data_IF_790143283870
#
_entry.id   IF_790143283870
#
_cell.length_a   1.000
_cell.length_b   1.000
_cell.length_c   1.000
_cell.angle_alpha   90.00
_cell.angle_beta   90.00
_cell.angle_gamma   90.00
#
_symmetry.space_group_name_H-M   'P 1'
#
loop_
_entity.id
_entity.type
_entity.pdbx_description
1 polymer ?
#
# COMPACT_ATOMS: atom_id res chain seq x y z
N UNK A 1 40.46 -21.72 -11.91
CA UNK A 1 39.03 -20.79 -12.26
C UNK A 1 38.04 -20.17 -12.34
N UNK A 2 37.27 -21.92 -11.76
CA UNK A 2 35.94 -22.19 -11.61
C UNK A 2 35.52 -21.74 -10.32
N UNK A 3 36.48 -21.49 -8.77
CA UNK A 3 36.70 -21.27 -7.49
C UNK A 3 36.46 -19.56 -7.77
N UNK A 4 37.04 -18.92 -8.32
CA UNK A 4 37.18 -17.50 -8.04
C UNK A 4 35.62 -16.71 -8.53
N UNK A 5 35.44 -17.67 -9.85
CA UNK A 5 33.48 -17.05 -10.16
C UNK A 5 32.49 -17.19 -9.06
N UNK A 6 32.76 -18.36 -8.27
CA UNK A 6 31.95 -18.80 -7.44
C UNK A 6 32.14 -17.83 -6.08
N UNK A 7 33.13 -16.90 -5.46
CA UNK A 7 33.07 -15.95 -4.36
C UNK A 7 32.91 -15.04 -4.87
N UNK A 8 33.03 -14.47 -6.32
CA UNK A 8 32.35 -13.35 -6.76
C UNK A 8 30.93 -13.23 -7.09
N UNK A 9 30.44 -14.43 -7.16
CA UNK A 9 28.96 -14.69 -7.33
C UNK A 9 28.32 -14.25 -5.66
N UNK A 10 28.84 -15.35 -5.04
CA UNK A 10 28.36 -15.25 -3.12
C UNK A 10 28.51 -13.58 -2.92
N UNK A 11 29.45 -12.98 -3.04
CA UNK A 11 29.82 -11.81 -2.47
C UNK A 11 28.70 -10.90 -3.51
N UNK A 12 28.57 -10.91 -4.31
CA UNK A 12 27.53 -9.96 -5.36
C UNK A 12 26.41 -10.26 -5.01
N UNK A 13 25.78 -11.50 -4.37
CA UNK A 13 24.20 -12.06 -3.87
C UNK A 13 24.52 -11.27 -2.95
N UNK A 14 25.41 -10.98 -1.38
CA UNK A 14 24.90 -10.62 -0.45
C UNK A 14 25.34 -8.77 -0.31
N UNK A 15 25.58 -8.60 -1.39
CA UNK A 15 26.16 -6.93 -1.10
C UNK A 15 24.39 -6.61 -2.18
N UNK A 16 24.14 -7.56 -2.78
CA UNK A 16 22.90 -6.97 -3.64
C UNK A 16 21.37 -7.38 -2.46
N UNK A 17 21.25 -8.37 -1.72
CA UNK A 17 20.55 -8.51 -0.38
C UNK A 17 20.94 -7.25 0.50
N UNK A 18 21.64 -6.86 1.02
CA UNK A 18 21.69 -5.87 1.68
C UNK A 18 21.19 -4.61 1.32
N UNK A 19 21.41 -4.29 -0.03
CA UNK A 19 21.04 -3.35 -0.54
C UNK A 19 19.00 -3.16 -0.58
N UNK A 20 18.61 -4.48 -0.76
CA UNK A 20 17.31 -4.33 -0.53
C UNK A 20 16.68 -4.18 0.37
N UNK A 21 17.04 -4.98 1.49
CA UNK A 21 16.55 -4.51 2.79
C UNK A 21 17.02 -3.02 3.09
N UNK A 22 18.24 -2.44 3.07
CA UNK A 22 18.25 -1.11 3.29
C UNK A 22 17.43 -0.06 2.82
N UNK A 23 16.71 -0.35 1.07
CA UNK A 23 16.16 -0.13 0.39
C UNK A 23 14.38 0.04 0.67
N UNK A 24 14.33 -1.09 1.29
CA UNK A 24 12.92 -1.75 2.14
C UNK A 24 12.74 -0.72 3.53
N UNK A 25 13.55 -0.94 3.88
CA UNK A 25 13.69 0.22 5.13
C UNK A 25 13.39 1.60 4.84
N UNK A 26 14.41 2.17 4.30
CA UNK A 26 14.30 3.51 3.57
C UNK A 26 12.79 3.83 3.12
N UNK A 27 12.00 2.80 2.40
CA UNK A 27 10.81 3.04 1.87
C UNK A 27 9.59 3.26 2.87
N UNK A 28 10.20 2.16 4.17
CA UNK A 28 8.98 1.86 4.84
C UNK A 28 8.48 3.41 6.01
N UNK A 29 9.98 4.04 6.07
CA UNK A 29 10.08 5.08 6.74
C UNK A 29 9.85 6.45 5.73
N UNK A 30 10.03 6.42 4.60
CA UNK A 30 9.36 7.19 4.07
C UNK A 30 8.98 7.58 2.49
N UNK A 31 7.34 6.81 2.98
CA UNK A 31 6.45 6.26 2.05
C UNK A 31 5.71 7.59 1.26
N UNK A 32 5.95 7.26 0.03
CA UNK A 32 4.82 9.00 -0.79
C UNK A 32 4.05 8.83 -0.02
N UNK A 33 3.42 10.49 0.03
CA UNK A 33 2.18 10.99 0.89
C UNK A 33 1.32 11.17 -0.51
N UNK A 34 0.03 11.23 -0.28
CA UNK A 34 -0.97 12.31 -1.65
C UNK A 34 -1.40 13.06 -0.86
N UNK A 35 -2.03 13.94 -1.78
CA UNK A 35 -2.93 15.37 -1.24
C UNK A 35 -3.51 14.51 0.12
N UNK A 36 -4.03 15.15 1.23
CA UNK A 36 -4.88 14.95 1.80
C UNK A 36 -6.43 15.89 1.81
N UNK A 37 -6.48 16.65 0.65
CA UNK A 37 -7.51 16.81 0.11
C UNK A 37 -8.56 15.89 -0.62
N UNK A 38 -8.17 14.93 -1.53
CA UNK A 38 -8.59 13.94 -2.26
C UNK A 38 -9.49 13.62 -1.65
N UNK A 39 -10.91 12.93 -2.01
CA UNK A 39 -12.04 12.68 -1.53
C UNK A 39 -11.90 10.96 -1.15
N UNK A 40 -12.52 10.40 -0.29
CA UNK A 40 -12.49 9.14 -0.09
C UNK A 40 -13.35 8.15 -0.79
N UNK A 41 -12.84 8.40 -2.33
CA UNK A 41 -13.40 7.85 -3.28
C UNK A 41 -13.15 6.41 -3.52
N UNK A 42 -12.38 5.66 -3.16
CA UNK A 42 -11.64 3.99 -3.35
C UNK A 42 -12.42 3.41 -2.16
N UNK A 43 -12.99 2.44 -2.47
CA UNK A 43 -14.08 1.12 -1.26
C UNK A 43 -12.51 -0.08 -1.66
N UNK A 44 -12.29 -0.64 -0.70
CA UNK A 44 -11.21 -1.66 -0.35
C UNK A 44 -12.19 -2.83 -0.11
N UNK A 45 -12.42 -4.26 -1.12
CA UNK A 45 -12.49 -4.96 -0.82
C UNK A 45 -12.65 -5.91 0.56
N UNK A 46 -13.11 -6.25 1.32
CA UNK A 46 -12.88 -6.56 3.06
C UNK A 46 -13.26 -8.03 2.42
N UNK A 47 -12.78 -9.30 3.05
CA UNK A 47 -13.11 -10.31 3.32
C UNK A 47 -13.80 -10.43 4.70
N UNK A 48 -13.96 -11.61 5.06
CA UNK A 48 -14.90 -11.84 6.56
C UNK A 48 -13.27 -11.80 7.62
N UNK A 49 -12.38 -12.49 7.27
CA UNK A 49 -11.45 -12.56 8.01
C UNK A 49 -10.77 -10.99 8.48
N UNK A 50 -10.38 -10.37 7.45
CA UNK A 50 -9.88 -9.51 7.50
C UNK A 50 -10.27 -8.18 8.43
N UNK A 51 -12.16 -7.99 8.22
CA UNK A 51 -13.10 -7.53 8.60
C UNK A 51 -12.87 -7.52 10.24
N UNK A 52 -13.46 -8.78 10.81
CA UNK A 52 -12.81 -9.18 12.26
C UNK A 52 -11.76 -9.30 12.86
N UNK A 53 -10.90 -8.60 12.15
CA UNK A 53 -9.15 -8.91 12.16
C UNK A 53 -9.36 -7.08 12.77
N UNK A 54 -9.56 -6.27 12.06
CA UNK A 54 -10.06 -4.96 12.06
C UNK A 54 -10.96 -4.53 12.97
N UNK A 55 -12.14 -5.34 13.01
CA UNK A 55 -12.84 -4.83 13.90
C UNK A 55 -12.33 -5.23 15.39
N UNK A 56 -11.72 -6.35 16.05
CA UNK A 56 -11.32 -6.15 17.13
C UNK A 56 -9.80 -5.89 17.65
N UNK A 57 -9.01 -5.69 16.56
CA UNK A 57 -8.20 -4.49 16.44
C UNK A 57 -8.34 -2.57 17.24
N UNK A 58 -9.34 -2.21 16.39
CA UNK A 58 -9.38 -0.93 16.47
C UNK A 58 -10.80 -0.62 17.43
N UNK A 59 -11.31 -1.64 18.14
CA UNK A 59 -12.08 -2.20 19.35
C UNK A 59 -13.42 -1.01 18.52
N UNK A 60 -13.73 -1.39 16.87
CA UNK A 60 -14.92 -0.89 16.39
C UNK A 60 -15.99 -1.42 17.07
N UNK A 61 -16.92 -0.56 17.60
CA UNK A 61 -17.97 -0.63 18.32
C UNK A 61 -19.40 0.17 17.01
N UNK A 62 -20.03 -0.86 17.51
CA UNK A 62 -21.62 -0.44 16.50
C UNK A 62 -22.05 1.32 16.48
N UNK A 63 -22.18 1.64 17.82
CA UNK A 63 -22.14 3.42 17.59
C UNK A 63 -20.99 4.31 17.45
N UNK A 64 -19.92 3.53 16.76
CA UNK A 64 -19.12 4.66 16.39
C UNK A 64 -19.45 5.09 15.01
N UNK A 65 -18.74 6.49 15.53
CA UNK A 65 -18.94 7.44 14.03
C UNK A 65 -17.64 7.56 13.21
N UNK A 66 -17.56 7.68 11.67
CA UNK A 66 -16.37 7.39 11.16
C UNK A 66 -15.45 7.70 11.76
N UNK A 67 -14.16 6.53 11.43
CA UNK A 67 -12.96 6.86 12.09
C UNK A 67 -12.06 7.01 10.68
N UNK A 68 -11.35 7.74 11.22
CA UNK A 68 -10.25 8.59 9.94
C UNK A 68 -8.93 7.67 10.33
N UNK A 69 -7.92 6.81 9.96
CA UNK A 69 -6.60 6.24 10.13
C UNK A 69 -5.70 6.08 8.97
N UNK A 70 -4.43 6.17 9.56
CA UNK A 70 -3.71 6.28 8.11
C UNK A 70 -3.53 4.74 7.92
N UNK A 71 -3.11 4.27 6.21
CA UNK A 71 -3.25 3.28 5.49
C UNK A 71 -2.23 3.45 5.15
N UNK A 72 -1.26 2.18 4.58
CA UNK A 72 -0.14 1.89 2.82
C UNK A 72 -1.14 1.25 2.55
N UNK A 73 -0.50 1.68 1.00
CA UNK A 73 -0.86 1.28 -0.12
C UNK A 73 0.23 0.83 -0.91
N UNK A 74 0.51 -0.56 -1.06
CA UNK A 74 2.09 -0.97 -1.94
C UNK A 74 1.56 -2.19 -2.39
N UNK A 75 2.42 -1.78 -3.59
CA UNK A 75 2.86 -3.07 -5.04
C UNK A 75 3.24 -4.04 -4.30
N UNK A 76 2.60 -5.32 -4.42
CA UNK A 76 3.35 -6.58 -4.12
C UNK A 76 3.67 -7.08 -5.40
N UNK A 77 4.23 -8.60 -5.60
CA UNK A 77 4.57 -9.19 -6.36
C UNK A 77 2.93 -9.97 -7.19
N UNK A 78 3.56 -10.20 -8.60
CA UNK A 78 2.64 -10.82 -9.29
C UNK A 78 2.26 -12.00 -8.91
N UNK A 79 1.03 -12.86 -9.49
CA UNK A 79 0.57 -13.96 -9.52
C UNK A 79 0.14 -14.10 -10.45
N UNK A 80 0.20 -15.61 -10.62
CA UNK A 80 -0.39 -16.37 -11.62
C UNK A 80 -0.94 -15.63 -12.67
N UNK A 81 -2.14 -15.27 -12.24
CA UNK A 81 -3.62 -14.55 -12.97
C UNK A 81 -3.62 -12.82 -12.62
N UNK A 82 -2.67 -12.18 -11.97
CA UNK A 82 -2.95 -10.46 -11.92
C UNK A 82 -1.03 -10.31 -11.94
N UNK A 83 -1.15 -9.88 -13.04
CA UNK A 83 0.34 -8.73 -13.12
C UNK A 83 0.26 -7.90 -12.32
N UNK A 84 -0.73 -7.20 -11.39
CA UNK A 84 -0.63 -5.78 -10.90
C UNK A 84 -1.48 -6.01 -9.58
N UNK A 85 -0.78 -5.89 -8.29
CA UNK A 85 -1.54 -6.26 -6.91
C UNK A 85 -0.81 -5.25 -6.39
N UNK A 86 -2.00 -4.60 -5.44
CA UNK A 86 -1.76 -3.37 -4.81
C UNK A 86 -2.72 -3.66 -3.45
N UNK A 87 -1.78 -4.18 -2.51
CA UNK A 87 -2.02 -4.49 -1.14
C UNK A 87 -2.78 -3.39 -0.52
N UNK A 88 -3.72 -3.31 0.72
CA UNK A 88 -4.01 -2.09 1.64
C UNK A 88 -3.58 -2.79 3.07
N UNK A 89 -2.69 -1.80 3.39
CA UNK A 89 -2.26 -2.00 5.37
C UNK A 89 -2.72 -1.15 6.02
N UNK A 90 -3.56 -1.72 7.02
CA UNK A 90 -3.54 -0.61 8.09
C UNK A 90 -2.79 -1.52 9.55
N UNK A 91 -2.39 -0.22 10.08
CA UNK A 91 -0.96 -1.16 10.85
C UNK A 91 -0.13 -1.92 10.31
N UNK A 92 0.02 -2.80 10.85
CA UNK A 92 1.12 -3.67 10.09
C UNK A 92 0.06 -5.39 9.77
N UNK A 93 -1.26 -4.53 9.21
CA UNK A 93 -1.87 -5.73 8.57
C UNK A 93 -2.25 -5.64 7.43
N UNK A 94 -2.70 -6.36 6.76
CA UNK A 94 -2.99 -6.87 5.31
C UNK A 94 -4.27 -6.70 6.27
N UNK A 95 -5.44 -5.63 5.12
CA UNK A 95 -6.82 -5.59 5.02
C UNK A 95 -7.38 -5.93 4.10
N UNK A 96 -7.27 -5.76 3.13
CA UNK A 96 -7.80 -5.76 1.45
C UNK A 96 -6.81 -5.87 0.79
N UNK A 97 -6.99 -5.90 -0.60
CA UNK A 97 -6.61 -5.48 -2.10
C UNK A 97 -7.40 -4.54 -2.91
N UNK A 98 -6.24 -3.70 -3.58
CA UNK A 98 -7.41 -2.32 -4.74
C UNK A 98 -8.14 -3.58 -5.40
N UNK A 99 -8.88 -3.35 -6.28
CA UNK A 99 -9.98 -3.35 -7.39
C UNK A 99 -8.78 -3.96 -7.97
N UNK A 100 -8.79 -4.89 -9.33
CA UNK A 100 -7.96 -5.62 -10.01
C UNK A 100 -7.44 -4.04 -10.95
N UNK A 101 -8.46 -3.79 -11.66
CA UNK A 101 -8.21 -2.54 -12.76
C UNK A 101 -7.97 -1.38 -12.34
N UNK A 102 -8.14 -0.75 -11.08
CA UNK A 102 -7.92 0.48 -10.42
C UNK A 102 -6.05 0.08 -9.73
N UNK A 103 -6.05 -1.13 -9.73
CA UNK A 103 -4.87 -1.10 -9.56
C UNK A 103 -3.49 -1.44 -10.29
N UNK A 104 -4.50 -2.04 -11.43
CA UNK A 104 -3.42 -2.34 -12.91
C UNK A 104 -3.35 -0.56 -13.22
N UNK A 105 -4.34 0.44 -13.07
CA UNK A 105 -3.84 1.59 -13.71
C UNK A 105 -3.03 2.69 -12.49
N UNK A 106 -3.55 2.32 -11.62
CA UNK A 106 -2.25 3.00 -11.10
C UNK A 106 -0.97 2.38 -10.74
N UNK A 107 -0.64 1.33 -11.22
CA UNK A 107 0.80 0.62 -11.18
C UNK A 107 1.38 1.13 -12.84
N UNK A 108 0.26 1.18 -13.62
CA UNK A 108 0.89 1.73 -15.21
C UNK A 108 1.23 3.45 -14.56
N UNK A 109 0.66 4.40 -14.25
CA UNK A 109 0.68 5.67 -14.41
C UNK A 109 2.02 5.72 -13.11
N UNK A 110 1.85 5.00 -12.26
CA UNK A 110 3.12 5.12 -11.25
C UNK A 110 4.61 4.06 -12.01
N UNK A 111 4.46 3.61 -12.68
CA UNK A 111 5.53 2.51 -13.63
C UNK A 111 6.93 3.35 -13.20
N UNK A 112 7.33 4.68 -13.31
CA UNK A 112 8.70 5.70 -13.49
C UNK A 112 8.93 5.93 -12.44
N UNK A 113 8.35 5.59 -11.12
CA UNK A 113 8.31 5.79 -9.56
C UNK A 113 9.11 4.84 -9.11
N UNK A 114 9.50 5.13 -7.58
CA UNK A 114 9.64 3.99 -6.89
C UNK A 114 8.17 3.27 -5.95
N UNK A 115 7.27 3.77 -6.66
CA UNK A 115 6.09 3.07 -6.35
C UNK A 115 6.15 1.38 -7.22
N UNK A 116 6.65 1.59 -8.29
CA UNK A 116 6.68 0.25 -9.46
C UNK A 116 7.77 -0.64 -8.79
N UNK A 117 9.14 -0.09 -7.76
CA UNK A 117 10.01 -1.15 -7.18
C UNK A 117 9.57 -1.16 -5.60
N UNK A 118 7.84 -0.84 -4.91
CA UNK A 118 7.88 -1.11 -3.62
C UNK A 118 8.00 0.24 -2.83
N UNK A 119 8.25 0.72 -3.11
CA UNK A 119 7.97 1.72 -2.40
C UNK A 119 6.30 2.69 -1.98
N UNK A 120 5.90 2.42 -0.35
CA UNK A 120 4.54 2.19 -0.98
C UNK A 120 4.03 4.06 -0.15
N UNK A 121 2.40 4.15 -0.70
CA UNK A 121 1.99 5.21 -0.46
C UNK A 121 1.51 5.00 0.89
N UNK A 122 1.35 6.11 1.56
CA UNK A 122 0.69 6.43 2.75
C UNK A 122 -0.43 7.35 2.51
N UNK A 123 -1.66 7.31 3.17
CA UNK A 123 -2.46 7.96 2.60
C UNK A 123 -3.98 7.69 4.11
N UNK A 124 -5.08 8.23 3.81
CA UNK A 124 -5.87 8.20 4.88
C UNK A 124 -7.10 7.41 4.68
N UNK A 125 -7.72 6.54 5.43
CA UNK A 125 -8.45 5.64 5.20
C UNK A 125 -9.68 6.27 6.26
N UNK A 126 -10.84 6.01 5.48
CA UNK A 126 -12.10 5.94 6.00
C UNK A 126 -13.10 5.54 6.64
N UNK A 127 -12.97 4.87 7.61
CA UNK A 127 -13.13 3.55 8.06
C UNK A 127 -15.36 3.79 8.54
N UNK A 128 -15.89 3.13 7.82
CA UNK A 128 -17.44 3.72 8.25
C UNK A 128 -18.03 1.42 8.99
N UNK A 129 -18.55 1.97 10.02
CA UNK A 129 -19.01 0.57 10.70
C UNK A 129 -20.49 0.78 10.62
N UNK A 130 -21.11 -0.53 9.93
CA UNK A 130 -22.51 -0.37 9.93
C UNK A 130 -23.02 -1.85 10.23
N UNK A 131 -24.87 -2.01 11.15
CA UNK A 131 -25.15 -3.04 11.38
C UNK A 131 -25.54 -4.00 10.13
N UNK A 132 -24.90 -5.52 10.30
CA UNK A 132 -25.41 -6.96 9.26
C UNK A 132 -26.38 -7.22 9.84
N UNK A 133 -26.49 -7.84 11.18
CA UNK A 133 -27.93 -8.03 11.77
C UNK A 133 -27.62 -7.49 13.31
N UNK A 134 -28.59 -8.11 14.26
CA UNK A 134 -28.75 -7.27 15.76
C UNK A 134 -27.53 -8.21 16.63
N UNK A 135 -26.86 -9.13 15.55
CA UNK A 135 -25.49 -9.11 16.79
C UNK A 135 -24.29 -9.31 16.06
N UNK A 136 -24.43 -8.84 14.80
CA UNK A 136 -22.54 -8.73 13.85
C UNK A 136 -22.49 -7.26 13.06
N UNK A 137 -21.59 -6.78 13.43
CA UNK A 137 -21.37 -6.00 12.29
C UNK A 137 -20.39 -5.88 11.08
N UNK A 138 -20.08 -5.18 10.42
CA UNK A 138 -19.89 -5.20 8.89
C UNK A 138 -19.00 -3.44 9.38
N UNK A 139 -17.79 -3.67 8.66
CA UNK A 139 -17.40 -2.24 8.16
C UNK A 139 -16.53 -1.92 6.81
N UNK A 140 -16.41 -0.98 6.55
CA UNK A 140 -16.04 -0.46 5.11
C UNK A 140 -15.11 0.41 5.42
N UNK A 141 -14.39 0.14 4.20
CA UNK A 141 -13.27 0.79 4.29
C UNK A 141 -12.84 1.69 2.85
N UNK A 142 -12.64 3.27 2.98
CA UNK A 142 -12.55 3.96 1.87
C UNK A 142 -11.56 4.50 1.46
N UNK A 143 -10.62 4.66 0.79
CA UNK A 143 -9.35 5.63 0.60
C UNK A 143 -9.35 6.79 -0.01
N UNK A 144 -8.50 7.62 0.37
CA UNK A 144 -8.34 9.16 0.47
C UNK A 144 -7.63 8.93 -1.01
N UNK A 145 -7.42 8.33 -2.38
CA UNK A 145 -7.23 8.05 -3.54
C UNK A 145 -7.86 8.57 -4.51
N UNK A 146 -7.36 9.41 -5.92
CA UNK A 146 -7.46 9.70 -6.86
C UNK A 146 -9.08 9.00 -7.08
N UNK A 147 -9.66 9.48 -7.98
CA UNK A 147 -11.05 8.73 -8.47
C UNK A 147 -10.54 8.25 -9.81
N UNK A 148 -9.88 8.49 -10.38
CA UNK A 148 -9.06 8.03 -11.62
C UNK A 148 -7.70 7.88 -11.46
N UNK A 149 -7.48 6.86 -11.23
CA UNK A 149 -5.95 6.14 -10.95
C UNK A 149 -5.03 6.44 -12.07
N UNK A 150 -5.74 6.93 -13.17
CA UNK A 150 -4.41 7.36 -14.25
C UNK A 150 -3.81 8.68 -13.70
N UNK A 151 -4.44 9.81 -12.84
CA UNK A 151 -4.26 10.76 -12.45
C UNK A 151 -3.00 11.15 -10.98
N UNK A 152 -3.12 9.51 -10.64
CA UNK A 152 -2.30 9.68 -9.34
C UNK A 152 -0.84 10.48 -8.95
N UNK A 153 -0.13 9.95 -10.15
CA UNK A 153 1.31 10.84 -9.96
C UNK A 153 1.13 12.16 -9.63
N UNK A 154 0.22 12.92 -10.42
CA UNK A 154 -0.67 14.67 -10.12
C UNK A 154 -0.65 15.04 -8.40
N UNK A 155 -1.07 13.93 -7.73
CA UNK A 155 -1.09 14.18 -6.09
C UNK A 155 -0.12 13.49 -5.75
N UNK A 156 0.97 12.99 -5.59
CA UNK A 156 1.77 12.80 -4.67
C UNK A 156 2.77 13.79 -4.70
N UNK A 157 2.74 14.10 -3.54
CA UNK A 157 3.36 15.16 -2.27
C UNK A 157 5.28 14.75 -2.73
N UNK A 158 6.10 15.03 -3.46
CA UNK A 158 7.11 14.99 -3.61
C UNK A 158 8.05 16.18 -2.36
N UNK A 159 8.85 15.09 -1.58
CA UNK A 159 9.60 16.07 -1.35
C UNK A 159 10.85 16.51 -2.11
N UNK A 160 11.30 17.98 -1.90
CA UNK A 160 12.33 18.57 -2.40
C UNK A 160 13.65 17.32 -1.92
N UNK A 161 13.83 16.54 -0.71
CA UNK A 161 14.99 16.15 -0.29
C UNK A 161 14.96 14.35 -1.49
N UNK A 162 14.13 14.38 -2.00
CA UNK A 162 14.08 12.89 -2.86
C UNK A 162 14.89 13.24 -4.54
N UNK A 163 14.45 14.41 -4.98
CA UNK A 163 15.27 14.81 -6.23
C UNK A 163 16.77 14.85 -6.12
N UNK A 164 17.51 15.50 -5.17
CA UNK A 164 18.39 15.78 -4.71
C UNK A 164 19.82 14.14 -4.30
N UNK A 165 18.70 13.15 -4.47
CA UNK A 165 19.53 11.73 -4.46
C UNK A 165 19.55 11.12 -5.67
N UNK A 166 18.74 11.72 -6.91
CA UNK A 166 18.89 11.31 -8.21
C UNK A 166 19.85 11.94 -9.33
N UNK A 167 21.26 12.50 -8.54
CA UNK A 167 22.43 12.67 -9.69
C UNK A 167 22.86 12.19 -9.61
#
# INVERSE_FOLDING_TARGET
MIVGFLVIRQSDQRRWGRYQIERDMYFQMYPYQLDPLLPFSVVVPLGYIAQRKLQNELMLKFNQEVIYITALVQREEARQNQTYVVQVRIHDHKVGELEPKYAEKLCLNLAQTDFFIGRPISLQAEITVFQKSEIECGCRIKLNLPPDPQSADEYVIRNNKDDAKRI
#
